data_IF_432603405905
#
_entry.id   IF_432603405905
#
_cell.length_a   1.000
_cell.length_b   1.000
_cell.length_c   1.000
_cell.angle_alpha   90.00
_cell.angle_beta   90.00
_cell.angle_gamma   90.00
#
_symmetry.space_group_name_H-M   'P 1'
#
loop_
_entity.id
_entity.type
_entity.pdbx_description
1 polymer ?
#
# COMPACT_ATOMS: atom_id res chain seq x y z
N UNK A 1 -28.29 -7.13 26.05
CA UNK A 1 -27.63 -6.53 25.48
C UNK A 1 -27.05 -6.33 24.49
N UNK A 2 -26.72 -5.34 24.17
CA UNK A 2 -26.67 -4.96 22.36
C UNK A 2 -24.94 -5.75 21.91
N UNK A 3 -25.20 -6.57 20.77
CA UNK A 3 -24.35 -7.31 20.50
C UNK A 3 -22.76 -6.53 19.53
N UNK A 4 -22.41 -6.72 20.21
CA UNK A 4 -21.00 -5.59 20.32
C UNK A 4 -21.02 -6.37 18.56
N UNK A 5 -20.54 -5.19 17.68
CA UNK A 5 -19.98 -5.74 16.51
C UNK A 5 -18.92 -6.11 15.98
N UNK A 6 -18.23 -6.96 15.51
CA UNK A 6 -16.65 -6.92 15.40
C UNK A 6 -15.86 -6.11 15.00
N UNK A 7 -14.43 -5.95 15.35
CA UNK A 7 -13.77 -5.03 15.22
C UNK A 7 -13.36 -5.41 13.48
N UNK A 8 -13.70 -4.10 12.94
CA UNK A 8 -13.09 -3.91 11.49
C UNK A 8 -11.41 -3.61 11.05
N UNK A 9 -11.02 -4.01 10.33
CA UNK A 9 -10.17 -3.87 9.52
C UNK A 9 -9.54 -2.28 9.13
N UNK A 10 -8.72 -1.85 9.34
CA UNK A 10 -8.56 -0.24 8.58
C UNK A 10 -7.60 -0.17 7.89
N UNK A 11 -6.16 -1.23 7.82
CA UNK A 11 -5.60 -1.52 6.97
C UNK A 11 -5.01 -2.76 6.81
N UNK A 12 -4.83 -3.39 5.59
CA UNK A 12 -3.96 -4.72 5.57
C UNK A 12 -2.50 -5.00 5.67
N UNK A 13 -2.28 -6.19 6.29
CA UNK A 13 -1.15 -6.52 6.51
C UNK A 13 -0.82 -7.47 5.57
N UNK A 14 0.47 -8.30 4.87
CA UNK A 14 0.45 -9.61 3.94
C UNK A 14 0.39 -10.77 5.39
N UNK A 15 0.67 -11.82 4.64
CA UNK A 15 0.16 -13.00 4.96
C UNK A 15 1.48 -12.94 5.80
N UNK A 16 2.55 -13.04 5.55
CA UNK A 16 4.39 -13.36 5.43
C UNK A 16 4.73 -12.77 6.25
N UNK A 17 4.07 -11.35 6.46
CA UNK A 17 4.27 -9.91 6.97
C UNK A 17 3.88 -9.92 8.89
N UNK A 18 5.07 -9.47 9.67
CA UNK A 18 5.09 -9.35 10.76
C UNK A 18 4.21 -7.79 10.79
N UNK A 19 3.67 -7.62 11.72
CA UNK A 19 3.92 -6.00 12.30
C UNK A 19 2.49 -5.63 12.89
N UNK A 20 2.26 -4.48 13.40
CA UNK A 20 1.47 -3.88 13.54
C UNK A 20 0.24 -3.63 12.75
N UNK A 21 -0.87 -4.50 13.53
CA UNK A 21 -2.26 -4.48 12.67
C UNK A 21 -3.29 -3.20 13.70
N UNK A 22 -4.24 -1.87 12.78
CA UNK A 22 -5.24 -1.37 13.40
C UNK A 22 -6.45 -1.96 12.77
N UNK A 23 -6.86 -1.89 13.83
CA UNK A 23 -8.46 -2.18 13.80
C UNK A 23 -9.59 -1.24 14.57
N UNK A 24 -10.49 -0.76 13.82
CA UNK A 24 -11.80 -0.07 14.60
C UNK A 24 -12.61 -0.95 15.24
N UNK A 25 -13.00 -0.89 16.76
CA UNK A 25 -13.92 -0.98 17.25
C UNK A 25 -15.29 -1.11 17.37
N UNK A 26 -15.13 0.47 16.72
CA UNK A 26 -17.10 1.26 15.89
C UNK A 26 -16.82 1.44 14.59
N UNK A 27 -17.84 1.66 13.84
CA UNK A 27 -17.81 1.90 12.62
C UNK A 27 -17.03 3.46 12.58
N UNK A 28 -17.52 4.51 13.18
CA UNK A 28 -16.97 5.65 13.06
C UNK A 28 -15.30 5.52 13.05
N UNK A 29 -14.54 4.81 13.75
CA UNK A 29 -12.97 4.76 14.38
C UNK A 29 -12.55 4.21 13.00
N UNK A 30 -13.02 2.75 12.59
CA UNK A 30 -12.78 1.98 11.44
C UNK A 30 -12.50 3.15 10.26
N UNK A 31 -13.76 3.64 9.78
CA UNK A 31 -13.74 4.55 8.87
C UNK A 31 -12.65 5.97 8.70
N UNK A 32 -12.76 6.15 9.86
CA UNK A 32 -11.54 7.31 10.47
C UNK A 32 -10.23 7.03 10.04
N UNK A 33 -9.66 5.89 11.08
CA UNK A 33 -8.85 4.90 10.14
C UNK A 33 -8.40 5.01 9.01
N UNK A 34 -9.69 4.33 8.62
CA UNK A 34 -9.17 4.18 6.88
C UNK A 34 -8.77 4.90 6.00
N UNK A 35 -9.25 6.63 6.10
CA UNK A 35 -9.33 7.49 5.92
C UNK A 35 -7.90 7.82 5.74
N UNK A 36 -7.40 7.62 7.01
CA UNK A 36 -5.64 8.46 7.32
C UNK A 36 -5.04 7.28 7.01
N UNK A 37 -5.44 6.25 6.52
CA UNK A 37 -4.47 5.25 5.75
C UNK A 37 -4.29 5.06 4.30
N UNK A 38 -5.65 5.75 3.45
CA UNK A 38 -5.75 5.68 2.12
C UNK A 38 -4.76 7.47 1.85
N UNK A 39 -5.38 8.17 2.68
CA UNK A 39 -4.81 9.70 1.55
C UNK A 39 -3.71 9.87 2.17
N UNK A 40 -2.34 9.23 2.82
CA UNK A 40 -1.01 8.99 2.98
C UNK A 40 -0.58 7.85 1.31
N UNK A 41 -1.55 7.55 1.35
CA UNK A 41 -0.90 6.51 0.10
C UNK A 41 -0.63 7.51 -1.43
N UNK A 42 -2.17 8.46 -1.26
CA UNK A 42 -1.73 9.51 -2.86
C UNK A 42 -1.10 10.42 -2.46
N UNK A 43 0.17 10.47 -1.63
CA UNK A 43 1.14 11.36 -1.55
C UNK A 43 1.84 11.53 -3.12
N UNK A 44 1.10 11.88 -4.24
CA UNK A 44 1.39 12.90 -5.06
C UNK A 44 0.56 13.29 -5.52
N UNK A 45 -0.37 14.00 -4.88
CA UNK A 45 -0.98 14.98 -5.16
C UNK A 45 -0.59 16.27 -4.43
N UNK A 46 -0.25 17.17 -5.50
CA UNK A 46 0.03 18.75 -5.41
C UNK A 46 -0.51 19.72 -5.04
N UNK A 47 -1.76 19.94 -3.73
CA UNK A 47 -3.02 20.82 -3.42
C UNK A 47 -2.73 21.07 -2.18
N UNK A 48 -2.19 22.07 -2.06
CA UNK A 48 -2.06 23.01 -0.91
C UNK A 48 -3.44 23.26 -0.59
N UNK A 49 -3.92 22.83 0.84
CA UNK A 49 -4.57 23.20 1.25
C UNK A 49 -4.30 23.37 3.20
N UNK A 50 -4.88 24.06 3.96
CA UNK A 50 -4.35 24.29 5.37
C UNK A 50 -5.02 23.63 6.50
N UNK A 51 -5.62 22.13 5.98
CA UNK A 51 -5.34 21.14 7.23
C UNK A 51 -3.81 20.59 7.34
N UNK A 52 -3.10 20.63 7.88
CA UNK A 52 -2.52 20.05 8.32
C UNK A 52 -1.75 18.43 7.98
N UNK A 53 -1.77 17.72 7.34
CA UNK A 53 -2.19 16.58 6.16
C UNK A 53 -0.69 15.87 7.17
N UNK A 54 -1.74 15.16 8.30
CA UNK A 54 -0.85 14.49 9.13
C UNK A 54 -0.76 13.14 8.82
N UNK A 55 0.79 13.04 8.15
CA UNK A 55 1.43 11.99 7.65
C UNK A 55 1.77 10.97 8.66
N UNK A 56 1.33 9.49 8.50
CA UNK A 56 1.72 8.69 9.50
C UNK A 56 2.61 7.74 8.94
N UNK A 57 3.62 7.67 9.22
CA UNK A 57 4.99 6.80 8.83
C UNK A 57 4.57 5.63 9.13
N UNK A 58 4.69 4.80 8.02
CA UNK A 58 5.20 3.14 7.96
C UNK A 58 6.15 2.85 8.13
N UNK A 59 6.87 2.52 9.56
CA UNK A 59 8.26 1.81 8.79
C UNK A 59 8.88 0.41 9.38
N UNK A 60 9.13 -0.06 8.38
CA UNK A 60 9.41 -1.81 8.13
C UNK A 60 10.71 -2.15 8.29
N UNK A 61 11.05 -3.30 8.99
CA UNK A 61 12.22 -3.93 8.77
C UNK A 61 12.32 -5.01 7.81
N UNK A 62 13.13 -5.30 6.75
CA UNK A 62 13.17 -6.25 6.26
C UNK A 62 14.89 -6.44 6.25
N UNK A 63 15.22 -8.47 5.81
CA UNK A 63 16.28 -8.73 5.54
C UNK A 63 16.16 -8.89 4.16
N UNK A 64 17.29 -8.69 3.52
CA UNK A 64 17.36 -8.70 1.89
C UNK A 64 18.49 -9.50 1.63
N UNK A 65 18.59 -10.17 0.74
CA UNK A 65 19.58 -10.85 0.02
C UNK A 65 20.52 -9.87 -0.56
N UNK A 66 21.96 -9.75 -0.19
CA UNK A 66 22.48 -9.19 -0.35
C UNK A 66 22.62 -7.31 0.41
N UNK A 67 23.25 -6.66 -0.23
CA UNK A 67 23.61 -5.35 0.33
C UNK A 67 23.07 -4.46 -1.01
N UNK A 68 21.83 -3.21 -0.12
CA UNK A 68 21.46 -2.04 -1.06
C UNK A 68 22.70 -1.14 -1.57
N UNK A 69 22.82 -1.06 -2.98
CA UNK A 69 23.79 -0.10 -3.43
C UNK A 69 24.44 0.95 -3.04
N UNK A 70 23.27 2.09 -2.15
CA UNK A 70 23.51 3.03 -1.76
C UNK A 70 22.97 2.67 -0.33
N UNK A 71 23.09 3.14 0.73
CA UNK A 71 23.14 2.95 1.94
C UNK A 71 21.10 3.50 2.46
N UNK A 72 20.99 4.76 1.60
CA UNK A 72 19.56 5.35 1.63
C UNK A 72 19.01 5.83 0.63
N UNK A 73 18.05 6.03 0.46
CA UNK A 73 17.60 6.58 -1.23
C UNK A 73 15.53 6.45 -0.98
N UNK A 74 15.12 6.67 -2.08
CA UNK A 74 13.91 6.70 -2.38
C UNK A 74 13.76 5.44 -3.86
N UNK A 75 13.42 4.50 -3.40
CA UNK A 75 12.83 3.83 -4.30
C UNK A 75 11.64 4.12 -5.10
N UNK A 76 11.35 4.66 -6.43
CA UNK A 76 10.15 5.18 -6.99
C UNK A 76 9.95 4.26 -8.39
N UNK A 77 9.26 3.01 -8.54
CA UNK A 77 9.22 2.60 -9.69
C UNK A 77 7.77 1.96 -9.82
N UNK A 78 7.30 2.31 -10.66
CA UNK A 78 5.49 2.01 -11.14
C UNK A 78 5.31 0.36 -11.11
N UNK A 79 4.18 -0.06 -9.76
CA UNK A 79 4.09 -1.38 -9.87
C UNK A 79 2.94 -1.81 -10.09
N UNK A 80 2.46 -2.87 -10.74
CA UNK A 80 1.53 -3.67 -11.43
C UNK A 80 1.67 -4.92 -10.65
N UNK A 81 0.20 -5.49 -10.63
CA UNK A 81 -0.72 -6.55 -9.46
C UNK A 81 -0.75 -7.63 -11.11
N UNK A 82 -0.21 -8.58 -10.90
CA UNK A 82 -0.59 -9.33 -11.92
C UNK A 82 -1.19 -10.94 -11.43
N UNK A 83 -2.01 -11.28 -12.16
CA UNK A 83 -2.78 -12.86 -11.93
C UNK A 83 -2.00 -13.39 -12.87
N UNK A 84 -1.60 -14.74 -12.30
CA UNK A 84 -1.06 -15.47 -12.64
C UNK A 84 -1.87 -16.30 -13.23
N UNK A 85 -1.38 -17.05 -14.51
CA UNK A 85 -2.39 -18.31 -15.30
C UNK A 85 -2.82 -19.22 -14.49
N UNK A 86 -2.56 -19.45 -13.14
CA UNK A 86 -3.41 -20.08 -12.59
C UNK A 86 -4.51 -19.69 -11.73
N UNK A 87 -5.17 -18.37 -11.68
CA UNK A 87 -6.15 -17.82 -11.83
C UNK A 87 -6.12 -17.63 -9.82
N UNK A 88 -5.20 -18.00 -9.46
CA UNK A 88 -5.13 -18.40 -8.19
C UNK A 88 -4.29 -17.39 -7.26
N UNK A 89 -2.89 -16.88 -8.19
CA UNK A 89 -1.68 -16.40 -7.67
C UNK A 89 -1.76 -15.10 -8.17
N UNK A 90 -1.60 -14.05 -7.47
CA UNK A 90 -0.95 -12.77 -7.47
C UNK A 90 0.32 -12.29 -7.11
N UNK A 91 1.01 -11.73 -8.24
CA UNK A 91 2.23 -11.00 -8.14
C UNK A 91 2.78 -9.77 -8.50
N UNK A 92 3.15 -8.73 -7.64
CA UNK A 92 3.93 -7.36 -7.87
C UNK A 92 4.69 -7.39 -8.74
N UNK A 93 4.73 -6.48 -10.01
CA UNK A 93 5.32 -6.36 -11.03
C UNK A 93 6.06 -4.79 -11.11
N UNK A 94 7.38 -4.37 -11.84
CA UNK A 94 7.36 -3.38 -11.97
C UNK A 94 6.96 -3.00 -13.12
N UNK A 95 6.27 -1.87 -13.63
CA UNK A 95 5.89 -1.60 -15.01
C UNK A 95 7.31 -0.69 -15.79
N UNK A 96 7.08 -1.62 -16.66
CA UNK A 96 8.51 -0.61 -17.98
C UNK A 96 7.54 0.11 -19.15
N UNK A 97 7.35 1.21 -18.86
CA UNK A 97 6.80 2.23 -20.01
C UNK A 97 7.47 2.38 -20.89
N UNK A 98 8.20 1.04 -21.81
CA UNK A 98 9.02 1.02 -23.18
C UNK A 98 8.05 -0.01 -23.60
N UNK A 99 7.05 -0.78 -23.74
CA UNK A 99 6.15 -1.81 -23.98
C UNK A 99 5.10 -1.07 -24.80
N UNK A 100 4.65 -0.07 -24.96
CA UNK A 100 3.28 0.47 -25.40
C UNK A 100 3.63 0.87 -26.92
N UNK A 101 4.49 0.89 -27.80
CA UNK A 101 5.12 1.23 -28.99
C UNK A 101 4.90 0.35 -29.87
N UNK A 102 4.40 -1.50 -29.69
CA UNK A 102 4.80 -2.02 -30.65
C UNK A 102 3.79 -3.19 -30.86
N UNK A 103 2.68 -2.91 -30.71
CA UNK A 103 1.48 -3.31 -30.92
C UNK A 103 0.43 -3.01 -31.97
N UNK A 104 1.08 -1.57 -32.70
CA UNK A 104 -0.06 -1.04 -33.79
C UNK A 104 0.89 -1.07 -35.34
N UNK A 105 1.43 -2.19 -35.68
CA UNK A 105 1.54 -2.57 -37.08
C UNK A 105 1.07 -3.52 -37.30
N UNK A 106 0.05 -3.80 -37.49
CA UNK A 106 -1.09 -5.05 -38.46
C UNK A 106 -1.19 -3.55 -39.93
#
# INVERSE_FOLDING_TARGET
MTAQNPPRLAHGLDRDSSGILIMGRTQTSATMLHSIFREKTFGASNNNIDTKKRILPRRYWALVIGSPRRPRGLISAPLEKVVVDDGKSERITIVDNVQNKRKLLK
#
